data_IF_145719127110
#
_entry.id   IF_145719127110
#
_cell.length_a   1.000
_cell.length_b   1.000
_cell.length_c   1.000
_cell.angle_alpha   90.00
_cell.angle_beta   90.00
_cell.angle_gamma   90.00
#
_symmetry.space_group_name_H-M   'P 1'
#
loop_
_entity.id
_entity.type
_entity.pdbx_description
1 polymer ?
#
# COMPACT_ATOMS: atom_id res chain seq x y z
N UNK A 1 28.50 -10.56 0.97
CA UNK A 1 27.38 -10.02 0.84
C UNK A 1 26.26 -11.03 -0.05
N UNK A 2 25.04 -11.34 0.52
CA UNK A 2 24.27 -12.74 -0.63
C UNK A 2 23.77 -11.74 -1.66
N UNK A 3 23.46 -10.44 -1.43
CA UNK A 3 22.89 -9.41 -1.63
C UNK A 3 23.59 -8.62 -2.86
N UNK A 4 24.63 -9.15 -3.33
CA UNK A 4 25.71 -8.09 -3.95
C UNK A 4 25.57 -7.92 -5.66
N UNK A 5 24.48 -9.05 -5.88
CA UNK A 5 24.48 -8.49 -7.44
C UNK A 5 24.18 -6.91 -7.29
N UNK A 6 25.06 -6.36 -8.51
CA UNK A 6 25.44 -5.09 -8.95
C UNK A 6 24.29 -4.34 -9.63
N UNK A 7 23.09 -5.35 -10.04
CA UNK A 7 21.48 -4.74 -10.83
C UNK A 7 20.53 -4.57 -9.69
N UNK A 8 20.57 -5.01 -8.62
CA UNK A 8 19.61 -4.97 -7.14
C UNK A 8 20.10 -4.10 -6.34
N UNK A 9 18.81 -3.09 -6.13
CA UNK A 9 18.92 -2.45 -5.05
C UNK A 9 17.92 -2.81 -4.18
N UNK A 10 18.18 -3.16 -3.08
CA UNK A 10 16.65 -3.17 -2.28
C UNK A 10 15.90 -2.04 -2.03
N UNK A 11 14.71 -2.07 -1.79
CA UNK A 11 13.92 -1.09 -1.93
C UNK A 11 12.86 -0.76 -0.89
N UNK A 12 12.32 -0.03 0.00
CA UNK A 12 11.30 -0.60 1.07
C UNK A 12 10.45 0.77 0.71
N UNK A 13 9.04 1.00 0.80
CA UNK A 13 9.25 2.51 0.99
C UNK A 13 7.39 2.14 1.39
N UNK A 14 6.59 3.45 1.86
CA UNK A 14 5.31 3.45 2.51
C UNK A 14 4.51 4.61 2.00
N UNK A 15 3.35 4.63 1.89
CA UNK A 15 2.99 5.73 2.08
C UNK A 15 1.53 5.70 2.89
N UNK A 16 0.58 7.08 3.12
CA UNK A 16 -0.37 7.53 3.75
C UNK A 16 -1.69 7.61 2.83
N UNK A 17 -2.63 6.93 3.50
CA UNK A 17 -3.53 7.26 3.08
C UNK A 17 -4.98 7.60 4.22
N UNK A 18 -5.69 8.87 3.79
CA UNK A 18 -6.77 9.30 5.21
C UNK A 18 -7.91 9.37 4.25
N UNK A 19 -8.96 8.90 4.34
CA UNK A 19 -10.12 8.67 4.36
C UNK A 19 -11.01 9.41 4.84
N UNK A 20 -12.15 10.23 4.29
CA UNK A 20 -13.45 10.30 5.51
C UNK A 20 -14.21 10.14 4.48
N UNK A 21 -15.62 10.75 5.63
CA UNK A 21 -16.94 9.60 5.30
C UNK A 21 -17.16 9.74 3.83
N UNK A 22 -16.57 10.94 3.31
CA UNK A 22 -17.42 11.37 1.67
C UNK A 22 -16.53 10.89 0.66
N UNK A 23 -14.71 11.02 1.17
CA UNK A 23 -13.90 11.28 0.40
C UNK A 23 -12.92 10.08 0.21
N UNK A 24 -12.56 9.43 -0.75
CA UNK A 24 -11.01 8.18 -0.50
C UNK A 24 -9.96 9.29 -0.16
N UNK A 25 -8.94 8.20 0.66
CA UNK A 25 -8.13 8.65 1.05
C UNK A 25 -7.23 7.98 -0.54
N UNK A 26 -6.02 9.10 -0.68
CA UNK A 26 -4.74 8.74 -2.04
C UNK A 26 -3.52 8.87 -1.01
N UNK A 27 -2.49 7.86 -1.59
CA UNK A 27 -1.03 7.90 -1.04
C UNK A 27 -0.54 7.30 -2.56
N UNK A 28 0.75 7.87 -2.58
CA UNK A 28 1.87 7.76 -3.33
C UNK A 28 2.77 6.97 -2.92
N UNK A 29 3.46 6.12 -4.23
CA UNK A 29 4.68 5.82 -3.88
C UNK A 29 5.37 5.83 -5.36
N UNK A 30 6.55 6.77 -5.15
CA UNK A 30 7.25 7.16 -6.93
C UNK A 30 7.29 7.95 -6.89
N UNK A 31 7.35 8.74 -8.12
CA UNK A 31 7.94 7.76 -9.23
C UNK A 31 8.79 6.81 -9.34
N UNK A 32 9.12 5.84 -9.97
CA UNK A 32 10.33 4.99 -9.95
C UNK A 32 11.48 5.78 -10.52
N UNK A 33 12.69 6.49 -10.44
CA UNK A 33 13.92 6.72 -10.73
C UNK A 33 14.30 6.59 -12.20
N UNK A 34 14.44 7.35 -13.10
CA UNK A 34 15.05 7.64 -14.63
C UNK A 34 16.38 6.01 -14.49
N UNK A 35 16.06 5.29 -15.47
CA UNK A 35 16.82 3.81 -16.07
C UNK A 35 16.80 2.81 -14.59
N UNK A 36 15.87 3.06 -13.80
CA UNK A 36 15.57 2.10 -13.29
C UNK A 36 13.70 1.03 -13.66
N UNK A 37 13.74 0.12 -12.28
CA UNK A 37 12.33 -0.56 -12.76
C UNK A 37 12.36 -1.37 -11.46
N UNK A 38 11.20 -0.71 -10.75
CA UNK A 38 11.27 -1.43 -9.69
C UNK A 38 10.55 -3.15 -9.59
N UNK A 39 10.45 -3.66 -8.98
CA UNK A 39 10.16 -4.82 -8.89
C UNK A 39 9.32 -5.15 -7.78
N UNK A 40 8.54 -5.47 -7.29
CA UNK A 40 7.34 -5.29 -6.08
C UNK A 40 7.60 -6.56 -6.23
N UNK A 41 7.33 -6.88 -4.56
CA UNK A 41 7.50 -8.38 -3.95
C UNK A 41 6.91 -8.71 -3.20
N UNK A 42 6.23 -7.62 -2.21
CA UNK A 42 5.49 -7.63 -1.17
C UNK A 42 4.64 -6.17 -1.05
N UNK A 43 3.17 -6.27 -0.73
CA UNK A 43 2.68 -4.90 -0.78
C UNK A 43 1.70 -5.55 1.22
N UNK A 44 1.65 -4.65 1.96
CA UNK A 44 1.06 -4.90 2.66
C UNK A 44 -0.24 -3.37 3.50
N UNK A 45 -0.91 -3.33 4.50
CA UNK A 45 -1.86 -2.13 4.22
C UNK A 45 -2.24 -2.13 5.27
N UNK A 46 -2.43 -1.47 6.57
CA UNK A 46 -3.21 -1.32 7.35
C UNK A 46 -4.16 -0.15 7.74
N UNK A 47 -5.46 0.07 7.97
CA UNK A 47 -6.17 0.69 7.97
C UNK A 47 -7.09 0.78 9.79
N UNK A 48 -7.03 1.88 10.31
CA UNK A 48 -7.68 2.01 11.64
C UNK A 48 -8.49 3.33 11.68
N UNK A 49 -10.02 2.92 11.74
CA UNK A 49 -11.34 3.41 12.00
C UNK A 49 -11.89 3.21 13.40
N UNK A 50 -12.81 3.99 13.52
CA UNK A 50 -13.29 4.40 14.80
C UNK A 50 -14.27 2.92 14.85
N UNK A 51 -15.68 2.39 15.64
CA UNK A 51 -16.94 1.24 16.16
C UNK A 51 -17.07 2.12 14.77
N UNK A 52 -17.66 2.98 14.05
CA UNK A 52 -18.84 3.57 13.57
C UNK A 52 -18.34 3.65 12.44
N UNK A 53 -16.93 3.37 11.78
CA UNK A 53 -16.17 3.21 10.39
C UNK A 53 -16.51 2.10 10.28
N UNK A 54 -15.99 1.78 8.65
CA UNK A 54 -16.23 0.51 8.14
C UNK A 54 -15.25 0.56 7.08
N UNK A 55 -14.34 0.09 6.55
CA UNK A 55 -13.79 -0.08 5.53
C UNK A 55 -14.77 -0.16 4.03
N UNK A 56 -14.84 0.35 3.12
CA UNK A 56 -15.26 -0.38 1.64
C UNK A 56 -14.52 -0.76 0.81
N UNK A 57 -13.29 0.15 0.34
CA UNK A 57 -12.29 -0.83 -0.64
C UNK A 57 -10.92 -0.57 0.08
N UNK A 58 -9.93 -1.49 -0.38
CA UNK A 58 -8.44 -0.94 -0.17
C UNK A 58 -7.86 -1.42 -1.43
N UNK A 59 -7.21 -0.52 -1.75
CA UNK A 59 -7.11 -0.97 -3.43
C UNK A 59 -5.25 -0.48 -3.78
N UNK A 60 -4.55 -1.19 -4.80
CA UNK A 60 -3.05 -0.72 -5.41
C UNK A 60 -4.12 -0.53 -6.47
N UNK A 61 -3.22 0.58 -7.21
CA UNK A 61 -2.92 1.07 -8.12
C UNK A 61 -2.10 1.25 -8.99
N UNK A 62 -1.33 0.61 -10.11
CA UNK A 62 -0.09 0.42 -10.62
C UNK A 62 -0.04 -0.19 -12.43
N UNK A 63 0.42 -0.77 -12.69
CA UNK A 63 0.21 -1.76 -13.63
C UNK A 63 -1.16 -2.10 -14.07
N UNK A 64 -1.26 -2.39 -12.83
CA UNK A 64 -2.90 -3.24 -12.56
C UNK A 64 -3.23 -2.98 -11.32
N UNK A 65 -4.72 -3.11 -11.50
CA UNK A 65 -5.19 -2.62 -10.18
C UNK A 65 -5.38 -3.88 -8.96
N UNK A 66 -5.12 -3.94 -7.40
CA UNK A 66 -5.04 -5.16 -6.36
C UNK A 66 -6.10 -4.72 -5.76
N UNK A 67 -7.23 -5.47 -5.88
CA UNK A 67 -8.07 -5.28 -4.59
C UNK A 67 -7.78 -6.02 -3.68
N UNK A 68 -7.15 -5.44 -2.63
CA UNK A 68 -6.51 -6.12 -1.44
C UNK A 68 -7.63 -6.26 -0.30
N UNK A 69 -7.52 -8.05 0.35
CA UNK A 69 -8.45 -8.57 1.20
C UNK A 69 -8.01 -8.08 2.35
N UNK A 70 -8.71 -7.46 3.36
CA UNK A 70 -7.95 -7.50 4.48
C UNK A 70 -9.14 -8.18 5.74
N UNK A 71 -8.08 -8.31 6.56
CA UNK A 71 -8.57 -8.71 7.57
C UNK A 71 -9.04 -8.08 8.86
N UNK A 72 -9.93 -8.06 9.35
CA UNK A 72 -10.47 -7.46 10.23
C UNK A 72 -10.27 -7.54 12.10
N UNK A 73 -9.64 -6.67 12.72
CA UNK A 73 -9.04 -7.08 13.75
C UNK A 73 -10.10 -5.73 14.87
N UNK A 74 -10.31 -5.68 16.13
CA UNK A 74 -11.04 -5.11 16.54
C UNK A 74 -10.42 -5.29 18.09
N UNK A 75 -10.25 -3.74 18.35
CA UNK A 75 -9.52 -3.26 19.44
C UNK A 75 -10.68 -3.36 20.41
N UNK A 76 -11.24 -4.18 21.54
CA UNK A 76 -12.19 -3.94 22.47
C UNK A 76 -11.35 -2.70 23.42
N UNK A 77 -10.19 -2.78 23.77
CA UNK A 77 -9.80 -1.23 25.05
C UNK A 77 -10.29 -0.42 24.11
N UNK A 78 -9.89 -0.12 23.17
CA UNK A 78 -10.04 1.53 22.47
C UNK A 78 -11.52 1.51 21.55
N UNK A 79 -12.22 0.86 21.11
CA UNK A 79 -12.98 0.91 20.57
C UNK A 79 -12.56 0.86 19.20
N UNK A 80 -11.79 0.73 18.35
CA UNK A 80 -10.81 0.54 16.95
C UNK A 80 -11.33 -0.44 16.27
N UNK A 81 -11.23 -0.31 15.29
CA UNK A 81 -11.23 -1.20 13.74
C UNK A 81 -10.05 -0.90 13.55
N UNK A 82 -9.63 -2.01 13.43
CA UNK A 82 -8.12 -2.54 12.54
C UNK A 82 -8.36 -3.41 11.24
N UNK A 83 -7.92 -2.96 10.68
CA UNK A 83 -7.90 -3.92 8.94
C UNK A 83 -6.39 -3.96 8.22
N UNK A 84 -6.12 -5.40 8.42
CA UNK A 84 -4.07 -5.21 7.74
C UNK A 84 -5.15 -6.25 6.70
N UNK A 85 -4.27 -6.33 5.51
CA UNK A 85 -3.85 -7.06 4.07
C UNK A 85 -2.24 -7.32 3.53
N UNK A 86 -2.10 -8.53 3.50
CA UNK A 86 -0.91 -8.62 2.99
C UNK A 86 -0.80 -9.90 1.66
N UNK A 87 -0.16 -9.10 0.92
CA UNK A 87 0.21 -10.07 -0.47
C UNK A 87 1.39 -10.28 -0.76
N UNK A 88 1.89 -11.48 -1.07
CA UNK A 88 2.83 -11.70 -1.38
C UNK A 88 2.51 -12.00 -3.46
N UNK A 89 2.99 -10.69 -4.22
CA UNK A 89 2.92 -10.59 -5.80
C UNK A 89 4.16 -9.49 -6.40
N UNK A 90 4.33 -10.21 -7.15
CA UNK A 90 5.32 -10.31 -7.93
C UNK A 90 4.72 -9.31 -9.16
N UNK A 91 4.73 -8.01 -9.56
CA UNK A 91 4.79 -6.85 -10.28
C UNK A 91 5.84 -5.85 -10.85
N UNK A 92 5.83 -5.25 -12.11
CA UNK A 92 6.90 -4.38 -12.17
C UNK A 92 6.51 -2.82 -12.53
N UNK A 93 6.85 -1.62 -11.91
CA UNK A 93 6.44 -0.55 -11.93
C UNK A 93 8.20 0.26 -13.30
N UNK A 94 7.25 0.64 -13.97
CA UNK A 94 8.77 1.33 -14.85
C UNK A 94 8.90 2.53 -14.76
N UNK A 95 10.09 3.12 -14.94
CA UNK A 95 10.68 4.56 -14.71
C UNK A 95 9.73 4.99 -14.17
N UNK A 96 9.45 6.49 -14.28
CA UNK A 96 8.41 7.36 -14.33
C UNK A 96 7.37 7.60 -13.42
N UNK A 97 6.89 6.32 -13.98
CA UNK A 97 5.50 5.68 -13.19
C UNK A 97 6.01 5.73 -11.64
N UNK A 98 4.16 5.73 -11.00
CA UNK A 98 4.24 5.38 -9.56
C UNK A 98 3.44 3.98 -9.33
N UNK A 99 3.31 4.02 -7.90
CA UNK A 99 2.17 3.36 -7.43
C UNK A 99 1.32 3.84 -6.68
N UNK A 100 -0.14 4.06 -6.83
CA UNK A 100 -1.01 5.13 -6.15
C UNK A 100 -2.13 3.36 -4.90
N UNK A 101 -1.68 4.03 -4.06
CA UNK A 101 -2.75 3.27 -2.22
C UNK A 101 -3.85 4.42 -2.38
N UNK A 102 -4.96 3.19 -2.45
CA UNK A 102 -6.67 3.90 -1.98
C UNK A 102 -6.81 3.21 -1.63
N UNK A 103 -7.65 4.51 -0.53
CA UNK A 103 -8.93 3.61 0.86
C UNK A 103 -10.14 4.47 0.66
N UNK A 104 -11.01 3.70 0.73
CA UNK A 104 -12.26 4.46 0.50
C UNK A 104 -13.10 3.45 2.73
N UNK A 105 -13.97 4.53 3.15
CA UNK A 105 -14.55 4.08 4.43
C UNK A 105 -15.78 4.77 4.27
N UNK A 106 -16.40 3.90 4.85
CA UNK A 106 -18.13 4.15 5.40
C UNK A 106 -17.99 4.85 6.77
N UNK A 107 -19.28 5.46 7.11
CA UNK A 107 -19.11 6.51 8.23
C UNK A 107 -18.05 7.18 8.74
N UNK A 108 -17.07 6.71 9.41
CA UNK A 108 -16.39 7.70 9.96
C UNK A 108 -14.93 7.34 9.27
N UNK A 109 -14.27 8.46 9.31
CA UNK A 109 -12.45 8.71 8.89
C UNK A 109 -11.77 7.52 8.83
N UNK A 110 -11.18 7.24 8.41
CA UNK A 110 -9.79 6.28 8.25
C UNK A 110 -8.90 6.81 7.79
N UNK A 111 -7.29 5.99 8.58
CA UNK A 111 -5.93 6.63 8.77
C UNK A 111 -5.29 5.16 8.03
N UNK A 112 -5.09 5.32 6.87
CA UNK A 112 -4.00 3.69 6.11
C UNK A 112 -2.70 4.22 6.05
N UNK A 113 -1.72 3.03 6.30
CA UNK A 113 -0.66 3.43 5.83
C UNK A 113 -0.55 2.12 4.93
N UNK A 114 0.22 1.87 3.54
CA UNK A 114 0.80 0.96 2.62
C UNK A 114 2.12 0.72 2.79
N UNK A 115 2.83 -0.64 2.91
CA UNK A 115 4.09 -0.55 2.54
C UNK A 115 4.50 -1.73 1.33
N UNK A 116 5.37 -1.30 0.81
CA UNK A 116 5.87 -1.44 -0.93
C UNK A 116 7.09 -2.79 -0.71
N UNK A 117 7.95 -3.53 -0.90
CA UNK A 117 8.59 -3.85 -0.64
C UNK A 117 9.07 -4.81 -1.82
N UNK A 118 10.91 -4.54 -2.28
CA UNK A 118 11.20 -5.01 -3.72
C UNK A 118 12.54 -4.88 -3.24
N UNK A 119 12.94 -4.49 -5.17
CA UNK A 119 13.89 -4.17 -5.15
C UNK A 119 14.44 -3.31 -6.84
N UNK A 120 15.15 -2.51 -7.13
CA UNK A 120 15.37 -1.67 -8.39
C UNK A 120 16.50 -2.86 -9.08
N UNK A 121 16.10 -2.33 -10.06
CA UNK A 121 16.78 -3.45 -11.20
C UNK A 121 17.20 -1.91 -12.06
N UNK A 122 18.26 -1.65 -13.15
CA UNK A 122 19.27 -0.87 -13.82
C UNK A 122 18.25 -1.61 -14.97
N UNK A 123 17.74 -1.00 -16.09
CA UNK A 123 17.25 -0.52 -17.41
C UNK A 123 18.20 -0.12 -18.39
#
# INVERSE_FOLDING_TARGET
MANDDPGRQPFAGSCAANSTAVNSGLGEIGPVPSKKRLVVESVSAELVTSTSGALYTMQLNGPFTLFMIPVLITDGVFSLKRYYATHAIRFYVESGDSIQFQVATTGDAGQAICYVSGYFLDT
#
